data_IF_477872421466
#
_entry.id   IF_477872421466
#
_cell.length_a   1.000
_cell.length_b   1.000
_cell.length_c   1.000
_cell.angle_alpha   90.00
_cell.angle_beta   90.00
_cell.angle_gamma   90.00
#
_symmetry.space_group_name_H-M   'P 1'
#
loop_
_entity.id
_entity.type
_entity.pdbx_description
1 polymer ?
#
# COMPACT_ATOMS: atom_id res chain seq x y z
N UNK A 1 37.96 -25.35 -19.87
CA UNK A 1 38.47 -24.42 -18.98
C UNK A 1 38.36 -22.82 -19.63
N UNK A 2 37.21 -22.25 -19.32
CA UNK A 2 37.06 -21.01 -19.00
C UNK A 2 36.14 -20.44 -17.62
N UNK A 3 36.65 -19.44 -17.34
CA UNK A 3 36.71 -19.36 -15.45
C UNK A 3 35.74 -18.52 -15.30
N UNK A 4 35.04 -18.92 -14.86
CA UNK A 4 33.69 -17.86 -14.14
C UNK A 4 34.11 -17.07 -13.35
N UNK A 5 33.82 -15.44 -13.22
CA UNK A 5 34.10 -14.41 -11.92
C UNK A 5 32.43 -14.27 -11.32
N UNK A 6 32.15 -14.77 -10.05
CA UNK A 6 31.36 -14.42 -9.73
C UNK A 6 30.91 -13.05 -9.28
N UNK A 7 29.41 -13.05 -9.58
CA UNK A 7 28.52 -11.46 -8.82
C UNK A 7 27.19 -12.07 -9.13
N UNK A 8 26.34 -12.55 -7.46
CA UNK A 8 25.63 -12.80 -7.07
C UNK A 8 24.16 -11.59 -7.71
N UNK A 9 23.06 -11.95 -9.14
CA UNK A 9 22.63 -11.66 -9.46
C UNK A 9 21.21 -12.16 -8.95
N UNK A 10 20.89 -10.95 -7.59
CA UNK A 10 19.85 -10.99 -7.08
C UNK A 10 18.37 -11.02 -7.75
N UNK A 11 17.96 -12.08 -7.00
CA UNK A 11 16.56 -12.44 -7.24
C UNK A 11 15.36 -11.27 -7.22
N UNK A 12 15.54 -9.99 -7.17
CA UNK A 12 15.09 -8.36 -7.08
C UNK A 12 15.12 -8.52 -8.62
N UNK A 13 15.87 -8.53 -9.72
CA UNK A 13 15.16 -8.31 -11.12
C UNK A 13 14.03 -8.94 -11.28
N UNK A 14 13.36 -10.11 -11.38
CA UNK A 14 12.41 -10.93 -11.29
C UNK A 14 11.24 -9.59 -10.67
N UNK A 15 11.15 -9.36 -9.84
CA UNK A 15 10.24 -8.69 -9.04
C UNK A 15 10.09 -7.28 -9.88
N UNK A 16 11.30 -6.86 -10.35
CA UNK A 16 11.09 -5.85 -11.19
C UNK A 16 10.10 -5.58 -12.49
N UNK A 17 10.19 -6.62 -12.86
CA UNK A 17 9.02 -6.72 -14.35
C UNK A 17 7.67 -6.94 -13.63
N UNK A 18 7.27 -7.46 -12.58
CA UNK A 18 6.06 -7.40 -12.39
C UNK A 18 5.06 -5.63 -12.12
N UNK A 19 5.52 -5.31 -10.98
CA UNK A 19 5.60 -3.87 -10.40
C UNK A 19 5.47 -2.53 -11.65
N UNK A 20 6.40 -3.13 -12.70
CA UNK A 20 6.32 -1.94 -13.87
C UNK A 20 5.06 -2.09 -14.75
N UNK A 21 4.43 -3.34 -14.81
CA UNK A 21 3.26 -3.80 -15.97
C UNK A 21 2.35 -3.04 -15.21
N UNK A 22 2.30 -2.97 -13.62
CA UNK A 22 0.75 -2.45 -13.29
C UNK A 22 0.96 -0.94 -12.91
N UNK A 23 1.70 -0.21 -13.03
CA UNK A 23 2.08 1.18 -12.77
C UNK A 23 1.30 1.51 -14.37
N UNK A 24 1.78 1.09 -15.35
CA UNK A 24 1.44 1.81 -16.84
C UNK A 24 0.13 1.87 -17.09
N UNK A 25 -0.76 1.02 -16.40
CA UNK A 25 -1.88 0.99 -16.48
C UNK A 25 -2.74 2.42 -15.81
N UNK A 26 -2.33 2.60 -15.24
CA UNK A 26 -3.03 4.25 -14.11
C UNK A 26 -2.40 5.13 -14.01
N UNK A 27 -2.03 5.57 -15.59
CA UNK A 27 -1.58 7.08 -15.85
C UNK A 27 -2.43 8.08 -16.69
N UNK A 28 -4.14 7.53 -16.29
CA UNK A 28 -4.82 8.48 -17.15
C UNK A 28 -5.91 8.86 -16.45
N UNK A 29 -5.23 10.25 -15.59
CA UNK A 29 -5.97 11.41 -14.87
C UNK A 29 -5.13 12.21 -14.18
N UNK A 30 -4.94 13.08 -15.47
CA UNK A 30 -3.97 14.57 -14.45
C UNK A 30 -4.66 15.43 -14.89
N UNK A 31 -5.06 16.30 -13.47
CA UNK A 31 -5.06 17.97 -14.26
C UNK A 31 -5.12 18.78 -12.67
N UNK A 32 -4.40 19.09 -13.48
CA UNK A 32 -3.28 20.34 -11.94
C UNK A 32 -4.09 21.40 -11.04
N UNK A 33 -3.67 21.66 -9.45
CA UNK A 33 -4.76 22.45 -8.62
C UNK A 33 -3.23 23.08 -8.21
N UNK A 34 -3.60 24.62 -7.94
CA UNK A 34 -2.70 25.45 -7.29
C UNK A 34 -2.40 25.26 -5.81
N UNK A 35 -0.92 25.29 -5.32
CA UNK A 35 -0.61 25.53 -3.63
C UNK A 35 -1.25 26.26 -3.19
N UNK A 36 -1.76 25.74 -1.82
CA UNK A 36 -2.50 26.45 -0.82
C UNK A 36 -1.73 25.63 0.30
N UNK A 37 -1.18 27.10 0.86
CA UNK A 37 -0.27 27.01 2.36
C UNK A 37 -1.75 27.08 3.25
N UNK A 38 -1.80 26.17 4.22
CA UNK A 38 -2.03 26.54 5.76
C UNK A 38 -1.73 25.86 6.52
N UNK A 39 -0.79 25.62 6.94
CA UNK A 39 -0.32 25.00 8.48
C UNK A 39 -1.48 25.69 9.48
N UNK A 40 -2.16 24.80 10.23
CA UNK A 40 -3.34 25.43 11.30
C UNK A 40 -2.84 24.16 12.22
N UNK A 41 -1.43 24.42 12.90
CA UNK A 41 -1.34 24.04 14.24
C UNK A 41 -1.76 24.49 15.03
N UNK A 42 -2.85 23.41 15.73
CA UNK A 42 -3.54 23.95 16.60
C UNK A 42 -3.16 23.52 18.26
N UNK A 43 -2.45 25.17 19.05
CA UNK A 43 -1.57 24.59 20.41
C UNK A 43 -2.97 24.56 21.04
N UNK A 44 -3.11 23.54 22.13
CA UNK A 44 -4.03 23.57 22.92
C UNK A 44 -4.13 24.64 24.18
N UNK A 45 -4.96 25.77 24.14
CA UNK A 45 -5.15 26.47 25.02
C UNK A 45 -6.40 25.71 26.02
N UNK A 46 -6.03 25.22 27.04
CA UNK A 46 -6.58 24.24 28.34
C UNK A 46 -7.71 25.05 28.72
N UNK A 47 -7.98 26.84 28.19
CA UNK A 47 -9.27 27.12 28.76
C UNK A 47 -10.72 27.38 28.26
N UNK A 48 -10.64 27.02 26.87
CA UNK A 48 -12.19 26.66 26.22
C UNK A 48 -11.82 25.64 25.42
N UNK A 49 -12.05 24.43 26.32
CA UNK A 49 -12.42 23.16 25.44
C UNK A 49 -14.38 22.52 26.44
N UNK A 50 -14.77 22.19 25.55
CA UNK A 50 -16.30 21.40 25.54
C UNK A 50 -16.27 20.54 26.73
N UNK A 51 -17.26 20.72 27.60
CA UNK A 51 -17.31 19.92 28.88
C UNK A 51 -18.45 18.37 28.76
N UNK A 52 -19.06 18.48 27.71
CA UNK A 52 -20.54 17.58 26.83
C UNK A 52 -20.06 16.58 26.69
N UNK A 53 -20.45 15.61 28.09
CA UNK A 53 -20.65 14.38 27.72
C UNK A 53 -21.07 13.40 26.69
N UNK A 54 -20.54 13.15 25.43
CA UNK A 54 -21.52 12.05 24.25
C UNK A 54 -20.70 12.69 23.21
N UNK A 55 -19.80 14.05 22.87
CA UNK A 55 -19.24 14.23 21.43
C UNK A 55 -17.81 14.19 21.72
N UNK A 56 -16.60 14.17 20.62
CA UNK A 56 -15.41 14.55 20.97
C UNK A 56 -15.29 16.17 21.58
N UNK A 57 -14.38 16.12 22.50
CA UNK A 57 -13.63 17.19 23.30
C UNK A 57 -13.08 17.91 22.28
N UNK A 58 -13.67 19.34 22.34
CA UNK A 58 -13.40 20.25 20.89
C UNK A 58 -13.40 21.59 21.44
N UNK A 59 -12.37 22.55 20.95
CA UNK A 59 -12.46 24.08 21.45
C UNK A 59 -13.89 24.13 20.78
N UNK A 60 -14.70 25.28 22.12
CA UNK A 60 -15.56 26.07 21.91
C UNK A 60 -15.19 27.31 20.79
N UNK A 61 -16.22 27.33 19.74
CA UNK A 61 -16.33 28.57 18.44
C UNK A 61 -17.59 29.42 18.43
N UNK A 62 -17.53 30.55 18.47
CA UNK A 62 -18.16 31.82 18.34
C UNK A 62 -18.45 31.93 16.77
N UNK A 63 -17.97 31.30 15.85
CA UNK A 63 -17.76 31.99 14.41
C UNK A 63 -18.48 29.92 13.95
N UNK A 64 -19.50 30.35 12.76
CA UNK A 64 -20.08 28.78 12.11
C UNK A 64 -19.29 28.81 10.87
N UNK A 65 -18.31 27.90 10.81
CA UNK A 65 -17.31 27.63 10.03
C UNK A 65 -17.91 25.97 9.55
N UNK A 66 -18.45 25.74 8.31
CA UNK A 66 -18.48 24.55 7.85
C UNK A 66 -17.02 23.79 7.33
N UNK A 67 -16.83 22.91 7.93
CA UNK A 67 -15.43 21.75 7.31
C UNK A 67 -16.10 21.09 5.98
N UNK A 68 -15.70 21.77 5.06
CA UNK A 68 -15.95 21.00 4.06
C UNK A 68 -14.97 20.17 3.59
N UNK A 69 -15.15 18.73 2.62
CA UNK A 69 -14.19 18.28 2.52
C UNK A 69 -12.61 18.43 1.78
N UNK A 70 -13.25 19.52 1.21
CA UNK A 70 -11.81 19.97 -0.24
C UNK A 70 -11.23 20.94 0.85
N UNK A 71 -11.02 20.86 1.77
CA UNK A 71 -10.45 21.99 2.97
C UNK A 71 -9.84 20.94 3.81
N UNK A 72 -9.69 19.83 3.81
CA UNK A 72 -8.97 18.96 4.80
C UNK A 72 -8.00 18.39 3.43
N UNK A 73 -6.28 18.36 4.28
CA UNK A 73 -5.43 17.74 3.75
C UNK A 73 -5.94 16.22 3.92
N UNK A 74 -5.47 15.49 2.77
CA UNK A 74 -5.63 13.66 2.80
C UNK A 74 -4.41 12.85 3.87
N UNK A 75 -4.75 12.55 4.18
CA UNK A 75 -4.14 11.29 4.94
C UNK A 75 -2.73 10.94 4.04
N UNK A 76 -1.76 11.07 4.36
CA UNK A 76 -0.75 10.75 3.61
C UNK A 76 -0.27 8.70 3.80
N UNK A 77 -0.13 8.44 2.41
CA UNK A 77 0.06 7.00 2.60
C UNK A 77 1.61 6.43 3.18
N UNK A 78 2.13 5.18 3.81
CA UNK A 78 3.16 4.43 3.91
C UNK A 78 3.38 4.19 3.32
N UNK A 79 4.60 4.34 3.02
CA UNK A 79 5.69 3.71 1.61
C UNK A 79 7.02 2.94 2.24
N UNK A 80 7.18 2.12 2.19
CA UNK A 80 8.36 1.74 2.60
C UNK A 80 9.83 1.38 1.18
N UNK A 81 9.03 1.29 0.09
CA UNK A 81 9.45 0.62 -1.02
C UNK A 81 8.93 1.85 -2.49
N UNK A 82 10.23 2.23 -2.92
CA UNK A 82 9.84 2.97 -4.18
C UNK A 82 9.77 1.81 -5.02
N UNK A 83 9.16 2.45 -5.98
CA UNK A 83 8.43 1.79 -7.48
C UNK A 83 9.43 0.72 -8.32
N UNK A 84 10.81 1.24 -7.68
CA UNK A 84 12.08 -0.22 -8.40
C UNK A 84 12.20 -1.00 -7.48
N UNK A 85 12.06 -0.56 -6.21
CA UNK A 85 12.29 -1.55 -4.94
C UNK A 85 13.03 -1.41 -4.46
N UNK A 86 13.67 0.11 -4.19
CA UNK A 86 14.49 0.03 -3.19
C UNK A 86 13.93 0.51 -1.90
N UNK A 87 14.70 0.63 -0.88
CA UNK A 87 14.18 0.83 0.26
C UNK A 87 14.55 2.35 0.53
N UNK A 88 13.34 3.29 0.96
CA UNK A 88 13.75 4.51 1.29
C UNK A 88 13.68 5.05 2.10
N UNK A 89 13.61 4.76 3.38
CA UNK A 89 14.18 4.95 4.81
C UNK A 89 14.66 3.26 5.65
N UNK A 90 16.03 3.12 5.69
CA UNK A 90 16.58 1.81 6.46
C UNK A 90 15.83 1.57 7.81
N UNK A 91 15.15 2.85 8.26
CA UNK A 91 14.86 2.95 9.87
C UNK A 91 13.27 2.17 9.82
N UNK A 92 13.17 2.08 8.62
CA UNK A 92 11.15 1.09 8.28
C UNK A 92 11.61 -0.39 7.69
N UNK A 93 12.79 -0.64 7.56
CA UNK A 93 13.05 -1.83 7.37
C UNK A 93 12.96 -3.03 7.97
N UNK A 94 11.84 -3.86 8.00
CA UNK A 94 11.61 -5.30 8.43
C UNK A 94 12.72 -6.38 8.94
N UNK A 95 12.63 -6.65 9.92
CA UNK A 95 13.89 -7.85 9.46
C UNK A 95 13.11 -9.17 9.30
N UNK A 96 13.46 -9.34 7.82
CA UNK A 96 12.88 -10.60 7.45
C UNK A 96 13.96 -11.36 6.92
N UNK A 97 13.87 -12.72 7.01
CA UNK A 97 15.25 -14.09 6.44
C UNK A 97 14.88 -13.68 5.28
N UNK A 98 15.65 -14.28 4.68
CA UNK A 98 15.83 -14.54 3.28
C UNK A 98 14.33 -15.29 2.37
N UNK A 99 14.27 -16.60 3.39
CA UNK A 99 13.50 -17.53 3.31
C UNK A 99 12.03 -16.87 3.12
N UNK A 100 11.81 -16.29 3.99
CA UNK A 100 10.70 -15.58 4.57
C UNK A 100 10.25 -14.79 3.16
N UNK A 101 11.19 -14.32 2.47
CA UNK A 101 11.00 -13.08 1.84
C UNK A 101 10.35 -14.06 0.35
N UNK A 102 11.27 -15.40 0.30
CA UNK A 102 11.20 -16.01 -1.10
C UNK A 102 10.00 -16.84 -0.78
N UNK A 103 9.40 -17.30 0.67
CA UNK A 103 8.08 -17.82 0.40
C UNK A 103 7.10 -17.13 0.27
N UNK A 104 7.19 -15.37 0.50
CA UNK A 104 6.25 -14.62 0.61
C UNK A 104 5.90 -14.24 -1.02
N UNK A 105 7.32 -14.47 -1.54
CA UNK A 105 7.29 -13.79 -3.61
C UNK A 105 6.71 -15.41 -4.08
N UNK A 106 7.26 -16.24 -3.33
CA UNK A 106 6.17 -17.75 -3.86
C UNK A 106 4.72 -17.97 -3.83
N UNK A 107 4.20 -17.25 -2.94
CA UNK A 107 3.06 -16.99 -2.31
C UNK A 107 2.07 -16.42 -3.60
N UNK A 108 2.30 -15.19 -3.63
CA UNK A 108 1.87 -14.34 -4.79
C UNK A 108 2.17 -14.69 -6.03
N UNK A 109 3.07 -15.42 -6.18
CA UNK A 109 3.08 -16.13 -7.91
C UNK A 109 1.95 -17.24 -8.06
N UNK A 110 2.06 -18.30 -6.80
CA UNK A 110 1.06 -19.37 -6.78
C UNK A 110 -0.56 -18.37 -7.14
N UNK A 111 -0.65 -17.39 -6.26
CA UNK A 111 -1.95 -17.09 -6.21
C UNK A 111 -2.44 -16.05 -7.53
N UNK A 112 -1.27 -16.00 -7.96
CA UNK A 112 -1.63 -15.27 -9.54
C UNK A 112 -1.85 -16.91 -10.40
N UNK A 113 -1.37 -17.20 -10.86
CA UNK A 113 -1.22 -18.46 -11.49
C UNK A 113 -2.79 -19.34 -11.35
N UNK A 114 -3.04 -19.84 -9.81
CA UNK A 114 -4.28 -20.51 -9.39
C UNK A 114 -5.14 -19.32 -9.68
N UNK A 115 -5.54 -18.23 -9.75
CA UNK A 115 -6.23 -16.75 -10.33
C UNK A 115 -6.95 -17.57 -11.61
N UNK A 116 -5.64 -17.32 -12.78
CA UNK A 116 -5.76 -17.82 -14.22
C UNK A 116 -6.38 -18.89 -14.31
N UNK A 117 -6.10 -19.85 -13.42
CA UNK A 117 -6.79 -21.38 -13.88
C UNK A 117 -8.30 -21.08 -13.21
N UNK A 118 -8.60 -20.64 -12.08
CA UNK A 118 -10.05 -20.85 -11.70
C UNK A 118 -11.10 -19.87 -12.26
N UNK A 119 -10.07 -18.77 -13.11
CA UNK A 119 -11.21 -17.93 -13.84
C UNK A 119 -11.32 -19.03 -15.47
N UNK A 120 -10.32 -19.44 -15.84
CA UNK A 120 -11.18 -19.95 -17.19
C UNK A 120 -12.19 -21.48 -16.65
N UNK A 121 -11.64 -21.87 -15.76
CA UNK A 121 -12.87 -22.51 -15.31
C UNK A 121 -14.06 -22.69 -14.89
N UNK A 122 -14.37 -21.24 -14.40
CA UNK A 122 -15.45 -20.47 -14.09
C UNK A 122 -15.71 -19.96 -15.52
N UNK A 123 -14.91 -19.47 -16.03
CA UNK A 123 -15.64 -19.59 -17.97
C UNK A 123 -16.32 -21.13 -18.80
N UNK A 124 -15.50 -21.93 -18.28
CA UNK A 124 -15.66 -23.43 -18.65
C UNK A 124 -17.22 -23.99 -18.22
N UNK A 125 -17.59 -23.31 -17.37
CA UNK A 125 -19.25 -23.56 -16.57
C UNK A 125 -18.53 -24.94 -15.24
N UNK A 126 -17.32 -24.93 -15.24
CA UNK A 126 -16.91 -26.27 -14.26
C UNK A 126 -16.96 -25.61 -12.75
N UNK A 127 -16.65 -24.51 -12.61
CA UNK A 127 -17.23 -24.07 -11.11
C UNK A 127 -18.08 -22.91 -11.29
N UNK A 128 -19.30 -22.92 -10.84
CA UNK A 128 -20.38 -21.62 -10.82
C UNK A 128 -19.82 -20.44 -10.30
N UNK A 129 -18.93 -19.73 -9.23
CA UNK A 129 -18.38 -18.46 -8.63
C UNK A 129 -17.27 -18.79 -9.08
N UNK A 130 -16.22 -17.09 -9.26
CA UNK A 130 -14.81 -17.10 -8.73
C UNK A 130 -14.55 -15.21 -9.19
N UNK A 131 -13.76 -14.95 -7.58
CA UNK A 131 -13.36 -13.72 -7.76
C UNK A 131 -11.76 -13.73 -7.99
N UNK A 132 -11.03 -13.03 -8.59
CA UNK A 132 -9.48 -12.92 -9.11
C UNK A 132 -8.93 -11.80 -7.91
N UNK A 133 -7.76 -12.04 -7.50
CA UNK A 133 -7.05 -11.41 -6.65
C UNK A 133 -6.08 -10.50 -7.46
N UNK A 134 -6.43 -10.02 -8.53
CA UNK A 134 -4.94 -9.83 -9.15
C UNK A 134 -4.52 -7.93 -8.81
N UNK A 135 -3.48 -8.00 -8.91
CA UNK A 135 -3.08 -6.60 -8.64
C UNK A 135 -3.23 -6.46 -6.90
N UNK A 136 -3.76 -7.07 -5.88
CA UNK A 136 -4.01 -7.63 -4.83
C UNK A 136 -3.19 -7.94 -3.77
N UNK A 137 -2.71 -8.99 -4.36
CA UNK A 137 -1.90 -10.22 -4.30
C UNK A 137 -0.86 -9.82 -2.57
N UNK A 138 -0.33 -9.11 -2.68
CA UNK A 138 0.69 -8.47 -1.64
C UNK A 138 -0.09 -8.35 0.10
N UNK A 139 -1.16 -7.87 -0.20
CA UNK A 139 -2.00 -7.23 0.63
C UNK A 139 -2.50 -8.36 1.72
N UNK A 140 -3.35 -9.51 1.15
CA UNK A 140 -3.35 -10.83 1.97
C UNK A 140 -2.11 -11.17 2.58
N UNK A 141 -1.38 -11.49 1.82
CA UNK A 141 0.25 -11.90 2.03
C UNK A 141 1.02 -11.70 3.10
N UNK A 142 0.92 -10.07 3.02
CA UNK A 142 2.04 -9.02 3.60
C UNK A 142 1.40 -9.50 5.09
N UNK A 143 -0.16 -8.93 5.55
CA UNK A 143 -0.88 -9.06 6.16
C UNK A 143 -0.78 -10.48 7.38
N UNK A 144 -0.96 -11.33 6.44
CA UNK A 144 -1.11 -13.01 6.63
C UNK A 144 0.71 -13.35 7.83
N UNK A 145 1.80 -12.49 6.53
CA UNK A 145 3.32 -12.98 7.37
C UNK A 145 3.32 -12.15 8.55
N UNK A 146 2.71 -10.61 8.82
CA UNK A 146 2.96 -9.97 10.17
C UNK A 146 2.10 -10.63 11.41
N UNK A 147 1.13 -11.56 11.04
CA UNK A 147 0.63 -12.86 12.29
C UNK A 147 1.04 -13.75 12.70
N UNK A 148 1.04 -14.33 13.74
CA UNK A 148 1.81 -15.47 14.58
C UNK A 148 1.01 -16.55 14.42
N UNK A 149 1.32 -17.59 13.86
CA UNK A 149 0.14 -18.87 13.62
C UNK A 149 -0.80 -19.27 14.68
#
# INVERSE_FOLDING_TARGET
>A
MFRLPGHSRTLYGLCRSFINQASKRQQSLSTNGPAATSKVAIEPNTSKMSIFSGHIKGSITNTLEFVRPENITPLPIYQVLDPDGAVTDKSHEPDFTNDHLVKMYHDMTLLNVLDRILYESQRQGRISFYMTNFGEEATPIGSAAALNP
#
